data_IF_148048292173
#
_entry.id   IF_148048292173
#
_cell.length_a   1.000
_cell.length_b   1.000
_cell.length_c   1.000
_cell.angle_alpha   90.00
_cell.angle_beta   90.00
_cell.angle_gamma   90.00
#
_symmetry.space_group_name_H-M   'P 1'
#
loop_
_entity.id
_entity.type
_entity.pdbx_description
1 polymer ?
#
# COMPACT_ATOMS: atom_id res chain seq x y z
N UNK A 1 -1.01 -18.82 -33.33
CA UNK A 1 -1.58 -19.27 -31.62
C UNK A 1 -0.51 -19.06 -31.08
N UNK A 2 0.58 -17.95 -30.28
CA UNK A 2 1.36 -18.20 -29.31
C UNK A 2 1.67 -17.25 -28.42
N UNK A 3 1.32 -16.57 -28.57
CA UNK A 3 0.85 -15.15 -27.56
C UNK A 3 0.23 -15.30 -26.24
N UNK A 4 -0.94 -15.38 -26.25
CA UNK A 4 -2.47 -15.65 -25.61
C UNK A 4 -1.74 -16.87 -24.57
N UNK A 5 -1.44 -17.98 -25.07
CA UNK A 5 -1.21 -19.11 -24.26
C UNK A 5 -0.01 -19.08 -23.13
N UNK A 6 0.79 -17.96 -23.67
CA UNK A 6 1.98 -17.88 -22.83
C UNK A 6 1.91 -16.77 -21.72
N UNK A 7 0.59 -15.96 -22.32
CA UNK A 7 0.31 -15.09 -21.14
C UNK A 7 -0.65 -15.71 -19.66
N UNK A 8 -1.51 -17.01 -20.43
CA UNK A 8 -2.18 -17.91 -19.32
C UNK A 8 -1.55 -18.64 -18.56
N UNK A 9 0.10 -19.05 -18.51
CA UNK A 9 0.68 -19.56 -18.01
C UNK A 9 1.90 -19.08 -17.23
N UNK A 10 2.20 -17.41 -17.55
CA UNK A 10 3.04 -16.63 -16.30
C UNK A 10 2.29 -16.18 -15.35
N UNK A 11 2.83 -16.47 -14.34
CA UNK A 11 2.24 -16.10 -12.49
C UNK A 11 1.70 -14.20 -12.72
N UNK A 12 0.40 -14.39 -12.10
CA UNK A 12 0.26 -13.06 -11.96
C UNK A 12 1.40 -11.96 -11.13
N UNK A 13 2.78 -12.43 -10.27
CA UNK A 13 3.57 -11.83 -9.68
C UNK A 13 4.40 -11.12 -11.09
N UNK A 14 4.87 -12.00 -12.18
CA UNK A 14 5.20 -11.55 -12.93
C UNK A 14 5.00 -10.35 -13.97
N UNK A 15 3.37 -10.47 -14.11
CA UNK A 15 2.70 -9.99 -14.61
C UNK A 15 2.38 -8.28 -13.84
N UNK A 16 2.22 -7.86 -12.73
CA UNK A 16 2.35 -6.88 -11.55
C UNK A 16 3.79 -6.18 -11.65
N UNK A 17 4.67 -7.00 -11.39
CA UNK A 17 6.02 -6.78 -11.44
C UNK A 17 6.47 -5.82 -13.04
N UNK A 18 6.24 -6.54 -14.16
CA UNK A 18 6.26 -6.21 -15.29
C UNK A 18 5.47 -4.44 -15.29
N UNK A 19 4.12 -4.89 -15.12
CA UNK A 19 3.24 -3.41 -15.31
C UNK A 19 3.63 -2.39 -14.61
N UNK A 20 4.21 -2.79 -12.91
CA UNK A 20 5.04 -1.37 -12.44
C UNK A 20 6.38 -1.08 -12.78
N UNK A 21 6.66 -1.90 -13.22
CA UNK A 21 8.18 -1.35 -14.19
C UNK A 21 8.05 -0.47 -15.10
N UNK A 22 7.36 -1.18 -16.14
CA UNK A 22 6.95 -0.22 -17.51
C UNK A 22 5.86 1.00 -17.01
N UNK A 23 4.87 0.74 -16.27
CA UNK A 23 4.18 2.34 -15.74
C UNK A 23 5.16 2.94 -15.56
N UNK A 24 6.01 2.93 -14.63
CA UNK A 24 6.82 3.76 -13.99
C UNK A 24 7.81 4.10 -14.62
N UNK A 25 8.45 3.67 -15.81
CA UNK A 25 9.04 4.05 -17.37
C UNK A 25 8.27 4.95 -17.73
N UNK A 26 7.26 4.59 -18.05
CA UNK A 26 6.19 5.34 -18.60
C UNK A 26 5.56 6.91 -18.45
N UNK A 27 5.96 6.86 -17.13
CA UNK A 27 5.24 8.08 -16.54
C UNK A 27 6.32 9.00 -16.12
N UNK A 28 7.95 8.38 -16.25
CA UNK A 28 8.76 9.54 -16.28
C UNK A 28 8.79 10.20 -17.90
N UNK A 29 8.90 9.37 -19.12
CA UNK A 29 8.95 10.03 -20.14
C UNK A 29 8.03 10.78 -20.71
N UNK A 30 6.66 10.69 -20.01
CA UNK A 30 5.39 11.29 -20.69
C UNK A 30 5.24 12.05 -19.99
N UNK A 31 5.45 12.58 -18.80
CA UNK A 31 4.76 13.65 -17.51
C UNK A 31 3.87 13.91 -17.43
N UNK A 32 2.79 15.20 -17.82
CA UNK A 32 1.63 15.95 -17.68
C UNK A 32 1.03 15.08 -18.90
N UNK A 33 1.11 14.62 -19.78
CA UNK A 33 0.31 13.85 -20.78
C UNK A 33 -0.07 12.48 -20.22
N UNK A 34 0.08 11.99 -19.04
CA UNK A 34 -0.18 10.25 -18.41
C UNK A 34 -1.34 10.68 -17.85
N UNK A 35 -1.82 11.76 -17.40
CA UNK A 35 -2.70 12.13 -16.37
C UNK A 35 -3.99 11.66 -16.68
N UNK A 36 -4.20 11.20 -18.58
CA UNK A 36 -5.35 10.46 -18.83
C UNK A 36 -5.51 9.10 -18.49
N UNK A 37 -4.27 8.28 -17.84
CA UNK A 37 -4.24 7.59 -17.37
C UNK A 37 -4.85 6.86 -15.91
N UNK A 38 -4.63 8.37 -15.40
CA UNK A 38 -5.05 8.39 -13.84
C UNK A 38 -5.75 7.71 -13.00
N UNK A 39 -7.25 7.93 -14.00
CA UNK A 39 -8.73 7.58 -13.61
C UNK A 39 -8.80 6.07 -13.94
N UNK A 40 -8.30 5.84 -14.74
CA UNK A 40 -7.56 4.09 -14.54
C UNK A 40 -7.14 3.18 -13.78
N UNK A 41 -5.93 4.07 -13.44
CA UNK A 41 -5.59 3.36 -11.73
C UNK A 41 -6.61 3.96 -10.42
N UNK A 42 -7.21 4.41 -10.37
CA UNK A 42 -7.95 5.19 -9.87
C UNK A 42 -9.24 4.19 -9.59
N UNK A 43 -10.03 3.98 -10.66
CA UNK A 43 -10.87 2.52 -10.91
C UNK A 43 -10.68 1.46 -10.61
N UNK A 44 -9.34 1.06 -10.69
CA UNK A 44 -8.67 -0.20 -9.97
C UNK A 44 -8.70 -0.23 -8.45
N UNK A 45 -7.95 1.10 -8.01
CA UNK A 45 -8.09 1.09 -6.40
C UNK A 45 -9.23 1.04 -5.94
N UNK A 46 -10.43 1.64 -6.30
CA UNK A 46 -11.56 1.56 -6.21
C UNK A 46 -11.90 0.08 -5.89
N UNK A 47 -12.05 -0.70 -7.03
CA UNK A 47 -12.41 -1.74 -6.95
C UNK A 47 -11.75 -3.12 -6.09
N UNK A 48 -10.79 -2.60 -5.37
CA UNK A 48 -9.74 -3.08 -4.48
C UNK A 48 -9.95 -3.20 -3.10
N UNK A 49 -10.60 -1.58 -3.28
CA UNK A 49 -11.08 -1.06 -1.77
C UNK A 49 -12.57 -2.02 -1.62
N UNK A 50 -13.05 -1.65 -2.91
CA UNK A 50 -14.67 -2.24 -2.31
C UNK A 50 -14.80 -3.92 -2.17
N UNK A 51 -13.61 -4.67 -2.39
CA UNK A 51 -13.18 -5.71 -2.44
C UNK A 51 -13.14 -6.06 -1.06
N UNK A 52 -12.20 -5.05 -0.20
CA UNK A 52 -11.71 -5.50 0.70
C UNK A 52 -12.08 -5.11 2.16
N UNK A 53 -13.05 -4.24 1.88
CA UNK A 53 -13.57 -3.84 3.52
C UNK A 53 -14.61 -4.96 3.82
N UNK A 54 -15.62 -5.25 2.76
CA UNK A 54 -16.62 -6.64 3.21
C UNK A 54 -15.80 -7.73 3.55
N UNK A 55 -14.51 -7.88 2.77
CA UNK A 55 -13.70 -9.42 3.09
C UNK A 55 -13.17 -9.15 4.26
N UNK A 56 -12.95 -7.88 4.43
CA UNK A 56 -12.30 -7.91 6.16
C UNK A 56 -13.49 -8.06 7.62
N UNK A 57 -14.51 -7.51 7.11
CA UNK A 57 -15.47 -7.52 7.89
C UNK A 57 -15.83 -8.95 8.52
N UNK A 58 -16.19 -10.01 6.99
CA UNK A 58 -16.86 -11.10 7.26
C UNK A 58 -15.79 -12.14 7.58
N UNK A 59 -14.50 -11.60 7.00
CA UNK A 59 -13.56 -12.68 7.73
C UNK A 59 -12.85 -12.52 9.24
N UNK A 60 -13.66 -11.76 9.55
CA UNK A 60 -13.21 -10.94 10.91
C UNK A 60 -13.99 -12.17 11.73
N UNK A 61 -15.40 -11.95 11.50
CA UNK A 61 -16.76 -12.31 12.20
C UNK A 61 -16.63 -13.45 12.25
N UNK A 62 -16.13 -14.61 11.10
CA UNK A 62 -15.97 -15.83 10.78
C UNK A 62 -14.93 -16.37 11.32
N UNK A 63 -13.61 -15.99 11.88
CA UNK A 63 -12.74 -15.87 12.73
C UNK A 63 -13.10 -16.13 14.30
N UNK A 64 -13.82 -14.76 14.41
CA UNK A 64 -14.18 -15.19 16.15
C UNK A 64 -15.41 -16.05 15.86
N UNK A 65 -16.18 -16.52 14.91
CA UNK A 65 -17.32 -17.06 15.51
C UNK A 65 -16.84 -18.84 15.80
N UNK A 66 -15.57 -18.65 14.94
CA UNK A 66 -14.78 -20.38 15.19
C UNK A 66 -13.78 -20.33 16.18
N UNK A 67 -14.34 -19.47 17.74
CA UNK A 67 -13.14 -19.72 18.48
C UNK A 67 -14.15 -19.65 19.69
N UNK A 68 -14.17 -20.75 20.22
CA UNK A 68 -15.34 -21.08 21.42
C UNK A 68 -14.93 -20.16 22.70
N UNK A 69 -13.72 -20.20 23.13
CA UNK A 69 -13.40 -18.83 24.37
C UNK A 69 -13.11 -17.72 23.83
N UNK A 70 -14.05 -16.25 24.31
CA UNK A 70 -13.91 -15.00 23.98
C UNK A 70 -12.34 -14.54 24.63
N UNK A 71 -12.00 -15.28 25.56
CA UNK A 71 -10.37 -15.22 26.72
C UNK A 71 -9.19 -15.24 25.28
N UNK A 72 -9.59 -15.98 24.41
CA UNK A 72 -8.29 -16.52 23.24
C UNK A 72 -8.05 -15.22 22.61
N UNK A 73 -9.07 -14.34 22.23
CA UNK A 73 -9.12 -13.36 21.33
C UNK A 73 -8.77 -12.12 22.04
N UNK A 74 -8.92 -12.49 22.99
CA UNK A 74 -8.19 -11.22 23.83
C UNK A 74 -6.94 -11.50 24.05
N UNK A 75 -6.12 -12.79 24.37
CA UNK A 75 -4.87 -13.32 24.70
C UNK A 75 -3.98 -12.92 23.40
N UNK A 76 -4.72 -13.27 22.26
CA UNK A 76 -4.36 -13.21 20.80
C UNK A 76 -3.78 -11.82 20.47
N UNK A 77 -4.90 -10.68 20.42
CA UNK A 77 -5.12 -9.38 20.33
C UNK A 77 -3.89 -8.53 20.97
N UNK A 78 -3.86 -8.83 22.35
CA UNK A 78 -2.58 -8.65 22.97
C UNK A 78 -1.30 -8.16 22.63
N UNK A 79 -1.38 -10.12 22.17
CA UNK A 79 -0.15 -10.38 21.69
C UNK A 79 0.37 -9.42 20.51
N UNK A 80 -0.60 -9.49 19.38
CA UNK A 80 -0.42 -8.77 18.22
C UNK A 80 -0.22 -7.52 18.43
N UNK A 81 -0.62 -6.75 19.37
CA UNK A 81 -0.80 -5.41 19.66
C UNK A 81 1.01 -4.75 20.04
N UNK A 82 0.97 -5.41 21.03
CA UNK A 82 2.85 -5.27 21.60
C UNK A 82 3.79 -5.75 20.68
N UNK A 83 3.23 -6.67 19.40
CA UNK A 83 4.18 -7.06 18.30
C UNK A 83 4.41 -5.90 17.29
N UNK A 84 2.98 -5.24 17.22
CA UNK A 84 3.20 -4.65 16.23
C UNK A 84 3.56 -2.97 17.13
N UNK A 85 3.48 -2.64 18.23
CA UNK A 85 4.09 -1.23 18.62
C UNK A 85 4.96 -1.45 18.75
N UNK A 86 6.23 -3.10 18.99
CA UNK A 86 7.37 -3.03 19.26
C UNK A 86 8.06 -2.92 17.71
N UNK A 87 7.50 -3.21 16.76
CA UNK A 87 8.29 -3.49 15.28
C UNK A 87 7.79 -1.89 14.76
N UNK A 88 7.05 -1.40 14.77
CA UNK A 88 6.25 -0.01 14.46
C UNK A 88 7.24 1.07 15.36
N UNK A 89 7.94 0.47 16.71
CA UNK A 89 8.91 1.80 17.34
C UNK A 89 10.18 1.11 17.15
N UNK A 90 10.49 0.27 16.12
CA UNK A 90 11.60 -0.13 15.65
C UNK A 90 12.13 0.52 14.17
N UNK A 91 10.67 0.24 13.50
CA UNK A 91 10.94 1.31 12.26
C UNK A 91 11.00 2.67 12.36
N UNK A 92 10.07 3.43 13.02
CA UNK A 92 10.36 5.07 13.51
C UNK A 92 11.51 5.30 14.09
N UNK A 93 12.70 4.60 15.01
CA UNK A 93 13.70 4.29 15.58
C UNK A 93 14.90 4.59 13.65
N UNK A 94 15.05 3.92 13.14
CA UNK A 94 15.52 3.55 11.76
C UNK A 94 14.95 4.57 10.82
N UNK A 95 13.88 5.06 10.78
CA UNK A 95 13.16 6.26 10.20
C UNK A 95 13.82 7.69 10.17
N UNK A 96 13.87 7.40 11.65
CA UNK A 96 14.11 9.00 12.59
C UNK A 96 15.97 9.09 12.02
N UNK A 97 16.38 7.88 12.39
CA UNK A 97 18.21 7.78 12.12
C UNK A 97 18.20 7.79 10.91
N UNK A 98 17.98 7.61 9.94
CA UNK A 98 18.19 7.53 8.65
C UNK A 98 17.45 9.01 8.25
N UNK A 99 16.42 9.48 8.12
CA UNK A 99 16.01 10.60 8.24
C UNK A 99 16.99 11.88 8.13
N UNK A 100 17.37 11.77 9.73
CA UNK A 100 18.57 12.94 10.48
C UNK A 100 19.81 12.76 10.12
N UNK A 101 20.13 11.69 9.21
CA UNK A 101 21.38 11.62 8.49
C UNK A 101 21.36 11.94 7.05
N UNK A 102 20.67 11.70 6.50
CA UNK A 102 19.99 12.23 4.78
C UNK A 102 19.64 13.53 4.68
N UNK A 103 19.13 13.97 5.97
CA UNK A 103 18.59 15.40 5.90
C UNK A 103 17.10 15.92 4.54
N UNK A 104 16.63 15.27 4.34
CA UNK A 104 15.77 15.60 3.24
C UNK A 104 15.04 16.94 3.24
N UNK A 105 15.82 17.87 2.35
CA UNK A 105 14.58 18.96 2.57
C UNK A 105 15.91 20.38 3.14
N UNK A 106 17.37 20.30 3.40
CA UNK A 106 18.20 20.93 3.44
C UNK A 106 18.34 21.80 2.07
N UNK A 107 17.90 22.62 2.27
CA UNK A 107 17.88 23.88 1.07
C UNK A 107 16.82 24.06 0.17
N UNK A 108 15.65 23.51 0.60
CA UNK A 108 14.24 23.96 0.45
C UNK A 108 13.43 25.20 0.68
N UNK A 109 13.87 26.01 -0.10
CA UNK A 109 12.98 27.60 -0.19
C UNK A 109 12.06 27.31 -0.54
N UNK A 110 10.76 27.10 0.38
CA UNK A 110 9.36 27.20 -0.08
C UNK A 110 9.40 28.89 -0.11
N UNK A 111 9.25 29.36 -1.38
CA UNK A 111 8.64 30.27 -1.71
C UNK A 111 7.43 30.85 -2.05
N UNK A 112 6.09 29.97 -1.25
CA UNK A 112 5.03 30.06 -1.33
C UNK A 112 4.29 30.16 -0.12
N UNK A 113 4.33 30.84 0.26
CA UNK A 113 3.39 30.87 1.45
C UNK A 113 1.75 29.73 1.66
N UNK A 114 2.12 28.86 2.40
CA UNK A 114 1.72 27.51 2.76
C UNK A 114 0.20 27.57 3.21
N UNK A 115 -1.10 28.25 1.84
CA UNK A 115 -2.54 28.23 2.33
C UNK A 115 -2.80 26.37 2.47
N UNK A 116 -2.98 26.34 3.72
CA UNK A 116 -3.21 24.83 4.16
C UNK A 116 -4.40 24.53 3.63
N UNK A 117 -5.01 24.44 2.82
CA UNK A 117 -5.81 23.26 2.10
C UNK A 117 -5.39 22.00 2.08
N UNK A 118 -5.58 21.43 2.80
CA UNK A 118 -5.29 19.46 2.74
C UNK A 118 -6.66 19.02 2.25
N UNK A 119 -6.59 19.14 1.04
CA UNK A 119 -7.75 18.34 0.38
C UNK A 119 -7.60 16.84 0.24
#
# INVERSE_FOLDING_TARGET
MGLLQRYQKTSLLVKLLGAMVIGSIIGVIAGKSILFLEPLGKIFLQLLKMAALPLIFFNLIAGISTMSDPKILGRVGSKIMVYYLMTTACALFIAFYIGNLIGPGYGLQLTEAFDGKVA
#
